data_IF_192954007842
#
_entry.id   IF_192954007842
#
_cell.length_a   1.000
_cell.length_b   1.000
_cell.length_c   1.000
_cell.angle_alpha   90.00
_cell.angle_beta   90.00
_cell.angle_gamma   90.00
#
_symmetry.space_group_name_H-M   'P 1'
#
loop_
_entity.id
_entity.type
_entity.pdbx_description
1 polymer ?
#
# COMPACT_ATOMS: atom_id res chain seq x y z
N UNK A 1 8.76 43.31 -21.01
CA UNK A 1 7.03 43.88 -20.62
C UNK A 1 6.85 42.46 -19.62
N UNK A 2 7.24 42.56 -18.54
CA UNK A 2 7.65 41.83 -17.14
C UNK A 2 7.10 42.73 -15.90
N UNK A 3 6.72 43.89 -16.13
CA UNK A 3 7.26 44.60 -14.90
C UNK A 3 5.27 45.52 -13.98
N UNK A 4 4.73 44.73 -15.31
CA UNK A 4 2.89 45.18 -14.63
C UNK A 4 1.87 43.86 -14.16
N UNK A 5 2.50 42.87 -13.44
CA UNK A 5 2.05 41.79 -12.94
C UNK A 5 2.18 42.10 -11.39
N UNK A 6 2.94 42.61 -11.04
CA UNK A 6 3.15 42.56 -9.41
C UNK A 6 2.20 43.39 -8.89
N UNK A 7 1.46 44.20 -9.72
CA UNK A 7 0.98 45.48 -9.06
C UNK A 7 -0.64 44.77 -8.56
N UNK A 8 -0.82 44.11 -9.61
CA UNK A 8 -2.40 43.83 -9.45
C UNK A 8 -2.68 42.76 -8.21
N UNK A 9 -1.91 42.07 -7.96
CA UNK A 9 -2.09 40.97 -6.76
C UNK A 9 -2.44 41.51 -5.59
N UNK A 10 -1.72 42.96 -5.10
CA UNK A 10 -1.84 43.41 -3.73
C UNK A 10 -3.20 44.24 -3.77
N UNK A 11 -3.71 44.59 -4.90
CA UNK A 11 -5.26 45.78 -4.72
C UNK A 11 -5.97 44.79 -4.06
N UNK A 12 -6.21 44.10 -4.09
CA UNK A 12 -6.99 42.89 -4.05
C UNK A 12 -7.12 42.29 -2.79
N UNK A 13 -6.90 42.68 -1.64
CA UNK A 13 -6.67 42.84 -0.45
C UNK A 13 -7.36 43.59 0.30
N UNK A 14 -7.79 44.76 -0.20
CA UNK A 14 -8.17 46.29 0.58
C UNK A 14 -9.80 46.10 0.55
N UNK A 15 -10.89 45.47 -0.55
CA UNK A 15 -12.28 45.65 -1.06
C UNK A 15 -12.53 44.38 -0.35
N UNK A 16 -12.40 43.47 0.32
CA UNK A 16 -13.20 42.67 1.32
C UNK A 16 -13.19 42.91 2.70
N UNK A 17 -12.60 44.10 3.23
CA UNK A 17 -13.08 44.61 4.49
C UNK A 17 -14.89 44.63 3.99
N UNK A 18 -15.32 44.58 5.67
CA UNK A 18 -16.84 44.93 5.72
C UNK A 18 -17.96 44.26 4.92
N UNK A 19 -18.05 42.78 5.00
CA UNK A 19 -19.38 41.85 4.31
C UNK A 19 -19.40 40.37 4.66
N UNK A 20 -18.91 40.09 6.24
CA UNK A 20 -20.00 39.33 7.09
C UNK A 20 -19.52 38.97 8.58
N UNK A 21 -19.97 39.46 9.19
CA UNK A 21 -20.48 38.96 10.63
C UNK A 21 -20.94 38.42 10.42
N UNK A 22 -20.61 36.86 10.22
CA UNK A 22 -21.51 35.79 10.47
C UNK A 22 -21.78 35.65 11.69
N UNK A 23 -22.43 35.60 12.58
CA UNK A 23 -22.91 35.47 13.57
C UNK A 23 -22.31 33.41 13.27
N UNK A 24 -21.14 33.57 13.62
CA UNK A 24 -21.04 31.90 13.98
C UNK A 24 -21.27 31.58 15.21
N UNK A 25 -22.53 30.64 15.12
CA UNK A 25 -22.59 30.12 15.68
C UNK A 25 -21.66 29.36 17.22
N UNK A 26 -21.84 30.02 18.25
CA UNK A 26 -21.52 29.38 19.52
C UNK A 26 -20.99 28.34 19.48
N UNK A 27 -19.95 27.47 19.04
CA UNK A 27 -19.53 26.03 18.77
C UNK A 27 -19.70 25.82 20.34
N UNK A 28 -20.87 26.29 21.64
CA UNK A 28 -20.98 25.20 22.71
C UNK A 28 -21.43 24.69 22.60
N UNK A 29 -20.91 23.25 22.96
CA UNK A 29 -21.39 21.85 22.07
C UNK A 29 -21.64 21.20 21.34
N UNK A 30 -20.69 21.16 20.13
CA UNK A 30 -20.38 20.22 19.18
C UNK A 30 -20.35 18.75 20.36
N UNK A 31 -21.08 17.90 20.12
CA UNK A 31 -21.38 17.34 21.34
C UNK A 31 -19.78 16.20 21.57
N UNK A 32 -19.46 16.27 22.96
CA UNK A 32 -18.39 15.69 23.58
C UNK A 32 -18.17 14.04 22.96
N UNK A 33 -19.12 13.42 22.45
CA UNK A 33 -19.01 11.84 22.14
C UNK A 33 -18.80 12.57 20.24
N UNK A 34 -19.28 13.09 19.80
CA UNK A 34 -19.12 13.20 18.15
C UNK A 34 -17.93 13.25 18.22
N UNK A 35 -17.17 14.70 18.91
CA UNK A 35 -15.49 15.12 18.71
C UNK A 35 -14.79 13.77 19.40
N UNK A 36 -15.23 13.33 20.76
CA UNK A 36 -14.41 11.95 20.66
C UNK A 36 -14.09 10.64 19.57
N UNK A 37 -15.88 10.81 18.90
CA UNK A 37 -15.67 9.97 17.84
C UNK A 37 -14.57 10.10 16.67
N UNK A 38 -14.55 11.22 16.43
CA UNK A 38 -13.52 12.09 15.53
C UNK A 38 -12.45 11.84 15.60
N UNK A 39 -12.17 12.14 17.06
CA UNK A 39 -10.81 11.45 17.50
C UNK A 39 -10.24 10.41 17.37
N UNK A 40 -10.91 9.51 17.76
CA UNK A 40 -10.61 8.07 17.60
C UNK A 40 -10.69 7.62 16.36
N UNK A 41 -11.29 7.53 15.48
CA UNK A 41 -11.60 7.72 14.07
C UNK A 41 -9.74 7.87 13.59
N UNK A 42 -9.59 9.58 13.58
CA UNK A 42 -8.38 9.84 13.22
C UNK A 42 -7.26 9.91 14.64
N UNK A 43 -6.91 9.20 15.25
CA UNK A 43 -6.28 9.27 15.73
C UNK A 43 -5.07 8.49 15.19
N UNK A 44 -3.81 9.00 14.93
CA UNK A 44 -2.43 8.36 14.28
C UNK A 44 -2.00 7.28 15.54
N UNK A 45 -2.30 7.02 16.69
CA UNK A 45 -1.55 6.39 17.45
C UNK A 45 -2.30 5.33 17.42
N UNK A 46 -3.71 5.51 17.63
CA UNK A 46 -4.75 4.42 17.32
C UNK A 46 -4.37 3.48 16.64
N UNK A 47 -4.10 3.95 14.81
CA UNK A 47 -4.45 3.41 13.82
C UNK A 47 -2.67 2.88 14.03
N UNK A 48 -1.63 3.44 14.05
CA UNK A 48 -0.22 2.72 14.38
C UNK A 48 -0.53 1.52 15.10
N UNK A 49 -1.00 1.51 16.55
CA UNK A 49 -1.22 0.36 17.49
C UNK A 49 -2.08 -0.26 16.78
N UNK A 50 -2.95 -0.38 15.94
CA UNK A 50 -3.93 -1.13 15.38
C UNK A 50 -3.43 -2.10 13.85
N UNK A 51 -2.33 -1.08 13.28
CA UNK A 51 -1.62 -1.94 12.48
C UNK A 51 -0.17 -2.64 13.11
N UNK A 52 0.13 -2.49 14.07
CA UNK A 52 1.40 -3.74 15.03
C UNK A 52 0.35 -4.84 15.74
N UNK A 53 -0.90 -4.03 16.06
CA UNK A 53 -1.35 -5.45 16.32
C UNK A 53 -1.77 -6.54 15.21
N UNK A 54 -1.89 -6.12 14.25
CA UNK A 54 -2.69 -6.92 12.77
C UNK A 54 -1.19 -7.25 12.64
N UNK A 55 -0.01 -7.02 12.33
CA UNK A 55 1.32 -7.35 11.99
C UNK A 55 1.81 -8.77 12.97
N UNK A 56 1.30 -8.47 14.74
CA UNK A 56 2.01 -9.24 15.75
C UNK A 56 0.85 -10.62 15.35
N UNK A 57 -0.55 -10.58 14.87
CA UNK A 57 -1.33 -11.65 14.67
C UNK A 57 -0.88 -12.03 13.60
N UNK A 58 -0.05 -12.39 13.06
CA UNK A 58 0.49 -13.19 11.92
C UNK A 58 1.36 -14.00 12.15
N UNK A 59 2.30 -13.86 13.31
CA UNK A 59 3.24 -14.55 13.97
C UNK A 59 2.62 -15.78 14.34
N UNK A 60 1.54 -16.26 15.05
CA UNK A 60 0.87 -17.21 15.23
C UNK A 60 0.69 -17.85 13.52
N UNK A 61 -0.28 -17.58 12.87
CA UNK A 61 -0.55 -18.74 11.85
C UNK A 61 1.04 -18.58 11.23
N UNK A 62 1.89 -17.95 11.07
CA UNK A 62 3.47 -18.12 10.50
C UNK A 62 3.85 -19.88 11.30
N UNK A 63 4.09 -19.40 12.57
CA UNK A 63 5.02 -20.38 13.35
C UNK A 63 3.83 -21.58 13.28
N UNK A 64 2.40 -22.02 12.81
CA UNK A 64 1.55 -22.82 12.84
C UNK A 64 1.88 -23.18 11.39
N UNK A 65 2.21 -22.30 10.14
CA UNK A 65 2.69 -22.93 9.04
C UNK A 65 3.82 -23.95 9.10
N UNK A 66 4.67 -23.33 10.01
CA UNK A 66 5.73 -24.57 9.93
C UNK A 66 5.97 -26.07 10.83
N UNK A 67 4.29 -26.14 11.28
CA UNK A 67 4.21 -27.31 11.75
C UNK A 67 3.20 -28.19 10.91
N UNK A 68 2.42 -28.01 10.35
CA UNK A 68 1.73 -28.12 9.36
C UNK A 68 2.55 -28.99 8.91
N UNK A 69 1.87 -30.27 7.61
CA UNK A 69 2.51 -31.32 6.72
C UNK A 69 2.34 -29.70 5.66
N UNK A 70 3.29 -29.95 4.69
CA UNK A 70 3.21 -28.96 3.41
C UNK A 70 2.94 -29.72 2.39
N UNK A 71 2.25 -29.91 1.33
CA UNK A 71 1.89 -30.46 0.34
C UNK A 71 2.45 -29.29 -0.83
N UNK A 72 3.45 -29.81 -1.60
CA UNK A 72 3.61 -29.36 -3.00
C UNK A 72 3.46 -29.83 -4.28
N UNK A 73 3.59 -29.31 -5.22
CA UNK A 73 3.31 -30.15 -6.74
C UNK A 73 3.89 -28.81 -7.50
N UNK A 74 4.81 -29.90 -8.27
CA UNK A 74 5.39 -28.79 -9.31
C UNK A 74 4.99 -29.68 -10.63
N UNK A 75 5.21 -28.66 -12.24
CA UNK A 75 5.26 -28.78 -13.26
C UNK A 75 6.32 -28.17 -14.00
N UNK A 76 7.53 -29.02 -14.46
CA UNK A 76 8.86 -28.31 -15.19
C UNK A 76 8.38 -28.69 -16.45
N UNK A 77 8.26 -27.33 -17.98
CA UNK A 77 8.61 -27.70 -18.97
C UNK A 77 10.34 -27.46 -19.45
N UNK A 78 11.15 -28.34 -20.22
CA UNK A 78 12.46 -27.13 -20.45
C UNK A 78 12.30 -27.63 -21.66
N UNK A 79 12.78 -26.83 -23.00
CA UNK A 79 13.44 -26.20 -23.73
C UNK A 79 14.59 -26.09 -24.10
N UNK A 80 16.12 -26.51 -24.25
CA UNK A 80 17.30 -25.96 -24.72
C UNK A 80 18.32 -26.68 -26.13
N UNK A 81 17.62 -25.79 -26.72
CA UNK A 81 18.71 -25.75 -28.46
C UNK A 81 20.22 -25.13 -27.97
N UNK A 82 20.75 -26.05 -28.39
CA UNK A 82 22.12 -25.57 -28.26
C UNK A 82 22.72 -25.74 -30.01
N UNK A 83 23.38 -24.93 -30.01
CA UNK A 83 24.39 -24.74 -31.58
C UNK A 83 25.81 -24.79 -31.32
N UNK A 84 26.87 -25.56 -32.02
CA UNK A 84 28.03 -25.24 -32.25
C UNK A 84 28.19 -25.10 -33.36
N UNK A 85 29.28 -24.19 -33.53
CA UNK A 85 29.54 -23.43 -35.11
C UNK A 85 30.74 -24.48 -35.14
N UNK A 86 31.66 -24.87 -34.73
CA UNK A 86 32.70 -26.00 -35.14
C UNK A 86 33.22 -26.87 -34.32
N UNK A 87 32.85 -28.25 -34.59
CA UNK A 87 31.82 -28.90 -35.28
C UNK A 87 30.58 -28.14 -35.27
N UNK A 88 29.91 -27.77 -36.53
CA UNK A 88 28.26 -27.46 -36.49
C UNK A 88 27.73 -28.71 -36.08
N UNK A 89 27.22 -28.67 -34.87
CA UNK A 89 26.26 -29.42 -34.30
C UNK A 89 24.82 -28.93 -33.78
N UNK A 90 24.20 -29.34 -33.91
CA UNK A 90 22.72 -28.64 -33.35
C UNK A 90 22.34 -29.76 -32.18
N UNK A 91 22.43 -29.65 -31.10
CA UNK A 91 21.33 -30.32 -30.21
C UNK A 91 19.88 -29.67 -29.38
N UNK A 92 18.76 -30.32 -29.93
CA UNK A 92 17.70 -29.66 -29.10
C UNK A 92 17.36 -31.15 -27.75
N UNK A 93 17.09 -30.72 -26.94
CA UNK A 93 16.69 -31.51 -25.92
C UNK A 93 15.45 -30.98 -25.00
N UNK A 94 14.55 -31.44 -25.13
CA UNK A 94 13.41 -31.26 -24.59
C UNK A 94 12.58 -32.32 -23.03
N UNK A 95 11.95 -31.58 -22.31
CA UNK A 95 11.94 -32.61 -21.03
C UNK A 95 10.76 -32.05 -20.29
N UNK A 96 9.35 -32.92 -19.81
CA UNK A 96 8.33 -32.54 -19.06
C UNK A 96 9.09 -33.59 -17.71
N UNK A 97 8.72 -32.45 -16.65
CA UNK A 97 8.87 -33.10 -15.39
C UNK A 97 7.62 -32.90 -14.49
N UNK A 98 7.19 -34.02 -13.79
CA UNK A 98 6.01 -33.47 -12.87
C UNK A 98 5.95 -33.92 -11.51
N UNK A 99 6.11 -33.25 -10.21
CA UNK A 99 6.39 -33.81 -8.79
C UNK A 99 5.42 -33.35 -8.12
N UNK A 100 5.28 -34.23 -6.75
CA UNK A 100 4.73 -33.84 -6.01
C UNK A 100 5.04 -34.12 -4.84
N UNK A 101 5.08 -33.84 -3.46
CA UNK A 101 5.65 -33.65 -2.52
C UNK A 101 5.37 -33.51 -0.94
N UNK A 102 4.79 -34.38 -0.37
CA UNK A 102 4.37 -34.14 1.10
C UNK A 102 5.19 -34.43 2.00
N UNK A 103 5.61 -33.28 2.67
CA UNK A 103 6.22 -33.68 4.18
C UNK A 103 5.53 -33.75 5.09
N UNK A 104 5.86 -34.63 6.00
CA UNK A 104 4.66 -34.67 7.57
C UNK A 104 5.86 -34.61 8.74
#
# INVERSE_FOLDING_TARGET
MLRKLSLALAVSCASNGLAWAADLPLSSRTDLVSVYNEAVNNNADLAAARADYGARREVVPRARAGLLPNLSAGAEMMNTRTSIDQPSVTASRSGNSWSATLAQ
#
